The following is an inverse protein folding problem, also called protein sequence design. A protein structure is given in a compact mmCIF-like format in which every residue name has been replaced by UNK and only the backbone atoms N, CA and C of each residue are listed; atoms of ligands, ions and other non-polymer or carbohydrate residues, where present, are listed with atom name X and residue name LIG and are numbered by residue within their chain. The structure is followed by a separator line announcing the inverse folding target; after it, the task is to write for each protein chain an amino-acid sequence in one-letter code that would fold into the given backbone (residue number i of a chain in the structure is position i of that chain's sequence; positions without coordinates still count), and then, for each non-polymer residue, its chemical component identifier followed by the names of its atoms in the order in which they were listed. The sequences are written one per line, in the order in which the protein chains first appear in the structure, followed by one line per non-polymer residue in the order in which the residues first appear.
data_IF_905834665706
#
_entry.id   IF_905834665706
#
_cell.length_a   1.000
_cell.length_b   1.000
_cell.length_c   1.000
_cell.angle_alpha   90.00
_cell.angle_beta   90.00
_cell.angle_gamma   90.00
#
_symmetry.space_group_name_H-M   'P 1'
#
loop_
_entity.id
_entity.type
_entity.pdbx_description
1 polymer ?
#
# COMPACT_ATOMS: atom_id res chain seq x y z
N UNK A 1 -21.62 -17.11 -1.19
CA UNK A 1 -19.92 -17.17 -1.01
C UNK A 1 -19.58 -16.77 0.60
N UNK A 2 -19.00 -18.28 1.42
CA UNK A 2 -18.36 -17.94 2.51
C UNK A 2 -17.21 -17.43 2.09
N UNK A 3 -16.87 -16.89 1.91
CA UNK A 3 -15.56 -15.44 2.19
C UNK A 3 -14.79 -16.44 3.42
N UNK A 4 -13.70 -16.54 3.00
CA UNK A 4 -12.88 -17.26 4.18
C UNK A 4 -12.12 -16.31 5.04
N UNK A 5 -11.83 -15.34 4.49
CA UNK A 5 -11.25 -14.59 4.34
C UNK A 5 -12.38 -13.89 5.47
N UNK A 6 -12.19 -12.89 6.78
CA UNK A 6 -13.24 -12.28 7.74
C UNK A 6 -12.45 -11.03 8.13
N UNK A 7 -13.39 -9.97 8.00
CA UNK A 7 -13.19 -8.92 8.71
C UNK A 7 -13.94 -8.47 9.70
N UNK A 8 -13.81 -7.69 10.83
CA UNK A 8 -14.16 -7.69 11.73
C UNK A 8 -14.07 -6.24 12.11
N UNK A 9 -15.22 -5.50 12.88
CA UNK A 9 -14.94 -4.23 13.56
C UNK A 9 -15.48 -4.03 14.84
N UNK A 10 -13.84 -3.48 15.68
CA UNK A 10 -14.29 -3.08 16.99
C UNK A 10 -14.10 -1.69 17.37
N UNK A 11 -14.73 -0.85 17.99
CA UNK A 11 -14.16 0.32 18.89
C UNK A 11 -14.25 1.27 17.10
N UNK A 12 -14.50 0.86 15.95
CA UNK A 12 -14.37 1.90 14.89
C UNK A 12 -12.74 1.32 14.10
N UNK A 13 -12.15 0.28 14.70
CA UNK A 13 -11.13 -0.19 14.10
C UNK A 13 -11.38 -1.50 13.52
N UNK A 14 -11.60 -1.46 12.41
CA UNK A 14 -11.15 -2.58 11.04
C UNK A 14 -9.91 -3.91 11.36
N UNK A 15 -10.25 -5.11 11.53
CA UNK A 15 -9.21 -6.36 11.71
C UNK A 15 -9.77 -7.11 11.11
N UNK A 16 -8.73 -7.52 10.06
CA UNK A 16 -8.24 -8.69 8.71
C UNK A 16 -8.46 -9.97 9.78
N UNK A 17 -8.88 -11.30 9.73
CA UNK A 17 -8.87 -12.27 10.11
C UNK A 17 -8.73 -13.46 9.26
N UNK A 18 -7.75 -13.99 9.55
CA UNK A 18 -7.31 -15.24 8.28
C UNK A 18 -7.27 -16.41 9.41
N UNK A 19 -8.34 -17.62 9.49
CA UNK A 19 -9.08 -18.64 10.21
C UNK A 19 -7.50 -19.39 9.79
N UNK A 20 -6.84 -20.06 10.91
CA UNK A 20 -5.87 -21.34 10.97
C UNK A 20 -6.21 -22.07 10.21
N UNK A 21 -7.45 -22.53 9.90
CA UNK A 21 -8.54 -23.67 9.34
C UNK A 21 -7.67 -23.46 8.01
N UNK A 22 -7.87 -22.46 7.39
CA UNK A 22 -7.87 -22.59 5.94
C UNK A 22 -6.39 -21.50 5.40
N UNK A 23 -5.83 -21.44 6.01
CA UNK A 23 -4.67 -20.38 6.20
C UNK A 23 -3.40 -20.53 6.62
N UNK A 24 -3.17 -21.39 7.33
CA UNK A 24 -2.44 -21.76 8.22
C UNK A 24 -1.67 -22.60 8.08
N UNK A 25 -1.85 -23.69 6.95
CA UNK A 25 -0.62 -24.27 5.79
C UNK A 25 -0.23 -23.84 4.69
N UNK A 26 -0.82 -22.59 4.71
CA UNK A 26 -0.01 -22.24 3.22
C UNK A 26 0.46 -21.02 3.82
N UNK A 27 0.60 -20.94 5.23
CA UNK A 27 1.18 -19.14 6.00
C UNK A 27 2.36 -19.94 6.19
N UNK A 28 2.72 -21.09 6.49
CA UNK A 28 4.16 -21.61 6.88
C UNK A 28 4.63 -22.00 5.35
N UNK A 29 3.95 -22.41 4.01
CA UNK A 29 5.03 -22.64 3.12
C UNK A 29 5.20 -20.97 2.14
N UNK A 30 4.31 -19.90 2.84
CA UNK A 30 5.02 -18.70 2.31
C UNK A 30 5.87 -18.58 3.40
N UNK A 31 5.89 -18.02 4.57
CA UNK A 31 7.03 -18.00 5.59
C UNK A 31 8.21 -18.54 5.02
N UNK A 32 8.13 -19.71 4.53
CA UNK A 32 9.38 -20.48 4.03
C UNK A 32 9.75 -19.53 2.56
N UNK A 33 9.06 -19.50 1.99
CA UNK A 33 9.76 -18.63 0.80
C UNK A 33 9.71 -17.68 0.63
N UNK A 34 9.49 -16.55 1.64
CA UNK A 34 10.20 -15.44 2.69
C UNK A 34 11.37 -15.56 2.53
N UNK A 35 11.39 -15.95 3.84
CA UNK A 35 12.69 -16.42 4.54
C UNK A 35 13.57 -16.87 3.49
N UNK A 36 13.60 -17.96 2.66
CA UNK A 36 14.47 -18.29 1.70
C UNK A 36 15.01 -16.99 0.59
N UNK A 37 14.18 -16.13 0.41
CA UNK A 37 14.65 -14.96 -0.37
C UNK A 37 15.55 -14.42 0.24
N UNK A 38 14.81 -13.72 1.74
CA UNK A 38 15.86 -12.93 2.39
C UNK A 38 17.45 -13.49 2.91
N UNK A 39 17.22 -14.52 2.93
CA UNK A 39 18.60 -15.11 2.89
C UNK A 39 19.32 -15.54 1.91
N UNK A 40 18.86 -15.08 0.45
CA UNK A 40 19.56 -15.20 -0.51
C UNK A 40 19.78 -16.40 -0.93
N UNK A 41 19.12 -17.23 -0.65
CA UNK A 41 18.77 -19.02 -1.20
C UNK A 41 18.06 -19.31 -2.15
N UNK A 42 17.10 -18.63 -2.65
CA UNK A 42 16.27 -18.08 -4.02
C UNK A 42 16.80 -17.13 -4.42
N UNK A 43 16.86 -17.75 -5.90
CA UNK A 43 16.92 -16.05 -6.63
C UNK A 43 15.35 -15.53 -6.64
N UNK A 44 15.45 -14.25 -7.58
CA UNK A 44 14.08 -13.40 -7.33
C UNK A 44 12.94 -13.83 -8.25
N UNK A 45 13.63 -14.40 -9.43
CA UNK A 45 12.93 -15.33 -10.56
C UNK A 45 11.60 -16.56 -9.33
N UNK A 46 12.77 -17.51 -9.17
CA UNK A 46 12.09 -18.11 -8.05
C UNK A 46 11.54 -18.01 -7.21
N UNK A 47 11.25 -16.55 -6.44
CA UNK A 47 10.59 -16.29 -5.49
C UNK A 47 9.18 -16.10 -6.03
N UNK A 48 9.52 -14.68 -7.42
CA UNK A 48 8.24 -14.69 -8.08
C UNK A 48 7.45 -15.67 -8.49
N UNK A 49 8.25 -16.40 -8.88
CA UNK A 49 7.18 -18.21 -9.31
C UNK A 49 6.69 -19.17 -7.88
N UNK A 50 7.46 -18.92 -7.13
CA UNK A 50 6.77 -19.17 -5.66
C UNK A 50 5.95 -18.95 -5.57
N UNK A 51 5.57 -17.60 -5.51
CA UNK A 51 4.30 -16.66 -5.05
C UNK A 51 3.01 -16.95 -5.90
N UNK A 52 3.67 -16.84 -7.09
CA UNK A 52 2.82 -17.23 -8.22
C UNK A 52 1.94 -18.35 -8.12
N UNK A 53 2.41 -19.45 -7.62
CA UNK A 53 1.65 -20.46 -7.26
C UNK A 53 0.81 -20.72 -6.02
N UNK A 54 1.68 -19.98 -4.92
CA UNK A 54 0.60 -19.49 -3.74
C UNK A 54 -0.75 -18.77 -4.27
N UNK A 55 -0.55 -17.87 -4.89
CA UNK A 55 -1.31 -17.14 -4.73
C UNK A 55 -2.40 -18.21 -5.93
N UNK A 56 -2.55 -18.56 -6.97
CA UNK A 56 -2.96 -19.82 -7.50
C UNK A 56 -4.19 -20.71 -6.69
N UNK A 57 -3.21 -21.21 -5.43
CA UNK A 57 -4.26 -21.95 -4.76
C UNK A 57 -5.19 -21.31 -3.38
N UNK A 58 -4.63 -20.21 -3.25
CA UNK A 58 -5.20 -19.28 -2.28
C UNK A 58 -5.09 -17.45 -2.56
N UNK A 59 -6.25 -17.58 -3.69
CA UNK A 59 -5.97 -16.15 -4.64
C UNK A 59 -6.47 -14.80 -3.17
N UNK A 60 -7.15 -15.17 -2.04
CA UNK A 60 -7.68 -14.34 -1.44
C UNK A 60 -6.30 -13.97 0.03
N UNK A 61 -5.42 -15.12 0.08
CA UNK A 61 -4.25 -14.81 1.02
C UNK A 61 -3.49 -13.34 0.80
N UNK A 62 -4.32 -11.79 1.06
CA UNK A 62 -3.54 -10.64 0.29
C UNK A 62 -2.12 -10.61 0.47
N UNK A 63 -1.32 -11.16 1.29
CA UNK A 63 -0.22 -11.06 1.48
C UNK A 63 0.73 -11.03 0.44
N UNK A 64 0.59 -12.43 -0.54
CA UNK A 64 1.63 -12.92 -1.60
C UNK A 64 1.07 -12.19 -2.70
N UNK A 65 0.30 -11.48 -2.77
CA UNK A 65 -0.09 -10.28 -3.66
C UNK A 65 0.61 -8.90 -3.62
N UNK A 66 0.83 -8.67 -2.00
CA UNK A 66 1.57 -7.69 -1.58
C UNK A 66 3.03 -7.54 -2.01
N UNK A 67 3.32 -9.20 -1.71
CA UNK A 67 5.05 -9.41 -1.67
C UNK A 67 5.04 -9.00 -3.62
N UNK A 68 4.11 -9.74 -4.45
CA UNK A 68 4.55 -9.47 -5.75
C UNK A 68 4.81 -8.46 -6.12
N UNK A 69 3.63 -7.42 -5.46
CA UNK A 69 3.66 -6.04 -6.24
C UNK A 69 5.21 -5.15 -5.79
N UNK A 70 5.75 -5.82 -4.52
CA UNK A 70 7.25 -5.36 -4.51
C UNK A 70 8.26 -5.75 -5.24
N UNK A 71 7.70 -7.20 -5.01
CA UNK A 71 9.01 -7.64 -6.17
C UNK A 71 8.86 -7.06 -8.00
N UNK A 72 7.84 -6.83 -8.41
CA UNK A 72 7.45 -5.97 -10.03
C UNK A 72 7.85 -4.54 -9.64
N UNK A 73 7.61 -3.95 -8.73
CA UNK A 73 8.45 -2.94 -8.38
C UNK A 73 10.23 -2.04 -8.07
N UNK A 74 10.53 -3.35 -8.03
CA UNK A 74 12.33 -4.04 -7.90
C UNK A 74 12.64 -3.73 -9.04
N UNK A 75 11.67 -4.26 -10.26
CA UNK A 75 11.90 -4.91 -11.46
C UNK A 75 11.62 -3.90 -12.45
N UNK A 76 11.44 -2.40 -11.65
CA UNK A 76 10.73 -1.14 -12.61
C UNK A 76 9.66 -1.37 -13.45
N UNK A 77 8.69 -2.57 -12.73
CA UNK A 77 7.76 -3.21 -13.57
C UNK A 77 6.52 -2.66 -13.07
N UNK A 78 6.15 -1.38 -13.36
CA UNK A 78 4.75 -1.11 -11.98
C UNK A 78 3.73 -1.27 -12.45
N UNK A 79 3.14 -1.41 -14.03
CA UNK A 79 1.83 -2.08 -14.25
C UNK A 79 2.25 -3.64 -13.65
N UNK A 80 3.08 -4.17 -13.77
CA UNK A 80 2.74 -5.64 -13.20
C UNK A 80 2.67 -5.70 -11.87
N UNK A 81 3.12 -4.53 -10.92
CA UNK A 81 2.68 -4.21 -9.73
C UNK A 81 1.28 -3.76 -9.21
N UNK A 82 1.08 -3.05 -10.21
CA UNK A 82 -0.44 -2.15 -9.77
C UNK A 82 -1.11 -3.81 -10.12
N UNK A 83 -1.03 -4.24 -11.27
CA UNK A 83 -2.08 -5.59 -11.18
C UNK A 83 -1.79 -6.85 -9.86
N UNK A 84 -0.89 -6.38 -9.55
CA UNK A 84 -0.68 -7.59 -8.34
C UNK A 84 -1.09 -6.94 -6.99
N UNK A 85 -1.15 -6.05 -6.85
CA UNK A 85 -1.75 -5.38 -5.87
C UNK A 85 -3.22 -4.66 -5.30
N UNK A 86 -3.58 -4.69 -6.69
CA UNK A 86 -4.84 -4.33 -7.03
C UNK A 86 -5.72 -5.70 -7.04
N UNK A 87 -5.25 -7.23 -6.96
CA UNK A 87 -5.73 -7.94 -6.53
C UNK A 87 -5.76 -8.72 -5.20
N UNK A 88 -4.59 -8.27 -4.53
CA UNK A 88 -4.63 -8.20 -2.87
C UNK A 88 -5.48 -7.72 -2.65
N UNK A 89 -5.79 -6.02 -2.60
CA UNK A 89 -7.02 -5.41 -2.35
C UNK A 89 -8.28 -5.61 -3.23
N UNK A 90 -8.47 -6.42 -3.67
CA UNK A 90 -9.44 -6.84 -4.00
C UNK A 90 -10.07 -7.88 -3.38
N UNK A 91 -9.58 -9.16 -3.21
CA UNK A 91 -9.68 -9.69 -1.63
C UNK A 91 -10.14 -9.08 -0.69
N UNK A 92 -9.45 -7.77 0.24
CA UNK A 92 -10.07 -7.25 0.97
C UNK A 92 -10.44 -6.12 1.05
N UNK A 93 -11.10 -5.24 0.21
CA UNK A 93 -12.36 -4.89 -0.28
C UNK A 93 -13.38 -5.68 -0.53
N UNK A 94 -13.11 -6.74 -0.51
CA UNK A 94 -14.60 -7.44 -0.82
C UNK A 94 -15.21 -7.91 0.43
N UNK A 95 -14.34 -7.66 1.47
CA UNK A 95 -15.01 -8.19 2.97
C UNK A 95 -15.34 -7.15 4.03
N UNK A 96 -14.64 -5.37 3.65
CA UNK A 96 -14.56 -4.50 4.12
C UNK A 96 -15.83 -4.27 4.00
N UNK A 97 -16.93 -3.61 5.12
CA UNK A 97 -18.14 -3.07 4.58
C UNK A 97 -17.98 -1.39 4.32
N UNK A 98 -18.82 -1.44 3.66
CA UNK A 98 -18.82 -0.03 2.07
C UNK A 98 -19.18 0.91 3.21
N UNK A 99 -19.79 0.77 4.44
CA UNK A 99 -20.03 1.72 5.47
C UNK A 99 -19.17 2.39 6.46
N UNK A 100 -17.94 1.24 6.35
CA UNK A 100 -16.49 1.41 7.31
C UNK A 100 -16.05 2.70 7.01
N UNK A 101 -15.97 3.33 8.10
CA UNK A 101 -15.31 4.84 7.99
C UNK A 101 -13.95 5.10 9.11
N UNK A 102 -13.50 3.15 9.49
CA UNK A 102 -12.50 3.35 10.96
C UNK A 102 -11.30 2.70 10.72
N UNK A 103 -10.05 2.71 11.59
CA UNK A 103 -9.22 2.65 11.26
C UNK A 103 -8.70 1.54 10.72
N UNK A 104 -7.79 1.12 10.05
CA UNK A 104 -6.72 -0.08 9.94
C UNK A 104 -5.81 -0.25 10.41
N UNK A 105 -5.02 -0.51 11.53
CA UNK A 105 -3.77 0.53 12.10
C UNK A 105 -2.75 -1.18 11.57
N UNK A 106 -1.73 -0.57 11.38
CA UNK A 106 -0.68 -1.43 11.49
C UNK A 106 0.08 -2.50 12.62
N UNK A 107 -0.47 -1.88 13.95
CA UNK A 107 0.16 -2.46 14.53
C UNK A 107 -0.51 -4.25 14.78
N UNK A 108 -1.33 -4.07 14.21
CA UNK A 108 -1.87 -5.23 14.44
C UNK A 108 -1.44 -6.32 12.82
N UNK A 109 -0.58 -7.04 13.21
CA UNK A 109 -0.23 -7.97 12.43
C UNK A 109 -0.79 -8.30 11.17
N UNK A 110 -2.14 -8.53 11.15
CA UNK A 110 -3.01 -9.27 10.32
C UNK A 110 -3.64 -8.44 9.42
N UNK A 111 -3.24 -7.02 9.47
CA UNK A 111 -3.61 -5.83 8.81
C UNK A 111 -2.61 -5.66 7.96
N UNK A 112 -1.82 -5.83 8.31
CA UNK A 112 -0.32 -5.11 7.35
C UNK A 112 -0.33 -6.15 6.07
N UNK A 113 -0.78 -7.02 5.89
CA UNK A 113 -0.90 -7.56 4.04
C UNK A 113 -1.66 -6.34 3.59
N UNK A 114 -3.06 -6.31 3.89
CA UNK A 114 -3.74 -4.63 3.24
C UNK A 114 -2.85 -3.71 3.09
N UNK A 115 -2.53 -3.16 4.14
CA UNK A 115 -1.60 -2.06 4.08
C UNK A 115 -0.58 -2.05 2.77
N UNK A 116 0.28 -3.15 3.35
CA UNK A 116 1.44 -3.32 2.40
C UNK A 116 1.07 -3.43 0.51
N UNK A 117 -0.50 -4.06 0.37
CA UNK A 117 -1.05 -3.92 -0.98
C UNK A 117 -1.35 -2.65 -1.17
N UNK A 118 -1.75 -1.65 -0.42
CA UNK A 118 -2.42 -0.49 -0.53
C UNK A 118 -1.12 0.30 -1.07
N UNK A 119 0.04 0.17 -0.30
CA UNK A 119 1.07 0.80 -0.48
C UNK A 119 1.53 0.74 -1.56
N UNK A 120 1.94 -0.59 -1.97
CA UNK A 120 2.66 -0.93 -3.19
C UNK A 120 1.40 -0.55 -4.49
N UNK A 121 0.11 -0.42 -4.01
CA UNK A 121 -0.64 0.22 -5.31
C UNK A 121 -0.70 1.55 -5.55
N UNK A 122 -0.19 2.33 -4.04
CA UNK A 122 0.27 3.90 -4.40
C UNK A 122 1.96 3.90 -5.25
N UNK A 123 2.54 3.17 -4.90
CA UNK A 123 4.16 3.35 -5.39
C UNK A 123 4.05 3.29 -7.10
N UNK A 124 3.01 2.18 -7.08
CA UNK A 124 2.80 1.35 -8.58
C UNK A 124 2.18 2.83 -9.06
N UNK A 125 1.09 3.52 -9.02
CA UNK A 125 0.23 4.82 -9.69
C UNK A 125 1.52 6.15 -9.59
N UNK A 126 2.73 6.03 -8.61
CA UNK A 126 3.81 7.01 -8.36
C UNK A 126 4.38 6.49 -9.97
N UNK A 127 4.79 5.82 -9.94
CA UNK A 127 5.73 5.33 -11.20
C UNK A 127 5.43 5.14 -12.48
N UNK A 128 3.79 5.01 -12.55
CA UNK A 128 3.04 5.14 -13.83
C UNK A 128 2.66 6.65 -14.07
N UNK A 129 2.97 7.75 -13.32
CA UNK A 129 2.07 9.15 -13.51
C UNK A 129 0.94 9.08 -13.26
N UNK A 130 0.37 8.46 -12.78
CA UNK A 130 -1.05 8.47 -12.20
C UNK A 130 -1.43 9.45 -10.95
N UNK A 131 -1.21 9.88 -11.07
CA UNK A 131 -1.09 11.37 -9.75
C UNK A 131 -2.44 11.02 -8.90
N UNK A 132 -3.70 11.37 -9.92
CA UNK A 132 -4.59 11.36 -9.02
C UNK A 132 -5.17 9.98 -8.41
N UNK A 133 -5.18 8.74 -8.92
CA UNK A 133 -5.09 7.54 -8.26
C UNK A 133 -4.19 7.66 -7.53
N UNK A 134 -2.47 7.77 -7.35
CA UNK A 134 -1.98 8.27 -5.64
C UNK A 134 -2.35 9.09 -5.40
N UNK A 135 -2.61 10.18 -5.53
CA UNK A 135 -3.81 10.96 -4.09
C UNK A 135 -4.38 10.07 -3.34
N UNK A 136 -5.52 9.69 -4.31
CA UNK A 136 -6.70 8.84 -3.93
C UNK A 136 -6.71 7.79 -3.02
N UNK A 137 -5.19 6.93 -3.16
CA UNK A 137 -4.85 5.65 -2.52
C UNK A 137 -4.13 6.32 -1.26
N UNK A 138 -3.15 7.21 -1.34
CA UNK A 138 -2.43 7.63 -0.14
C UNK A 138 -3.43 8.46 0.96
N UNK A 139 -4.63 9.18 0.77
CA UNK A 139 -5.99 9.47 1.50
C UNK A 139 -6.22 8.54 2.09
N UNK A 140 -6.73 7.32 1.88
CA UNK A 140 -7.38 6.10 2.06
C UNK A 140 -5.89 5.51 2.69
N UNK A 141 -4.63 5.29 2.79
CA UNK A 141 -4.07 4.53 3.92
C UNK A 141 -3.51 5.37 4.66
N UNK A 142 -3.97 7.06 4.85
CA UNK A 142 -3.60 7.48 5.73
C UNK A 142 -4.76 7.84 6.28
N UNK A 143 -6.40 7.96 6.19
CA UNK A 143 -7.42 7.62 6.82
C UNK A 143 -7.46 6.40 7.37
N UNK A 144 -6.93 4.96 7.01
CA UNK A 144 -7.06 3.59 7.43
C UNK A 144 -5.73 3.69 8.54
N UNK A 145 -4.61 4.26 8.27
CA UNK A 145 -3.22 4.63 9.31
C UNK A 145 -2.93 5.67 9.56
N UNK A 146 -3.17 6.23 10.25
CA UNK A 146 -2.88 7.37 11.03
C UNK A 146 -1.72 8.33 11.02
N UNK A 147 -0.56 7.09 11.87
CA UNK A 147 0.84 6.82 12.33
C UNK A 147 1.40 6.63 11.03
N UNK A 148 1.04 6.42 9.89
CA UNK A 148 1.77 6.31 8.36
C UNK A 148 3.10 5.50 8.97
N UNK A 149 2.63 4.30 9.26
CA UNK A 149 4.12 3.27 9.42
C UNK A 149 4.84 3.07 8.30
N UNK A 150 3.98 3.56 6.94
CA UNK A 150 4.83 2.84 5.73
C UNK A 150 5.34 4.26 5.32
N UNK A 151 5.41 5.81 5.62
CA UNK A 151 5.63 6.48 5.06
C UNK A 151 4.59 7.07 3.40
N UNK A 152 3.85 7.30 3.54
CA UNK A 152 2.87 7.41 2.35
C UNK A 152 2.76 8.45 2.46
N UNK A 153 2.98 9.37 3.29
CA UNK A 153 2.47 11.29 3.73
C UNK A 153 3.42 11.91 3.00
N UNK A 154 4.72 11.72 2.57
CA UNK A 154 5.94 11.86 2.01
C UNK A 154 5.62 11.87 0.77
N UNK A 155 4.53 11.36 0.16
CA UNK A 155 4.43 11.07 -1.14
C UNK A 155 3.48 11.84 -1.44
N UNK A 156 2.39 12.72 -0.75
CA UNK A 156 1.38 12.99 -0.94
C UNK A 156 1.37 15.04 -1.43
N UNK A 157 2.20 15.24 -0.82
CA UNK A 157 2.77 17.07 -1.22
C UNK A 157 2.69 17.10 -2.70
N UNK A 158 3.96 15.91 -3.28
CA UNK A 158 4.51 15.82 -4.50
C UNK A 158 2.94 15.87 -5.62
N UNK A 159 2.83 14.42 -4.88
CA UNK A 159 1.26 14.30 -5.88
C UNK A 159 0.45 14.92 -5.97
N UNK A 160 0.18 15.91 -4.87
CA UNK A 160 -0.84 17.02 -5.06
C UNK A 160 -0.94 18.21 -5.95
N UNK A 161 0.88 18.67 -6.15
CA UNK A 161 1.41 19.34 -6.84
C UNK A 161 1.25 19.14 -8.09
N UNK A 162 1.50 17.74 -8.59
CA UNK A 162 1.57 16.95 -9.87
C UNK A 162 0.10 16.84 -10.76
N UNK A 163 -1.07 17.25 -9.72
CA UNK A 163 -2.63 17.02 -10.24
C UNK A 163 -2.73 18.17 -10.51
N UNK A 164 -2.45 19.33 -9.74
CA UNK A 164 -2.41 21.11 -9.86
C UNK A 164 -3.15 21.22 -8.75
N UNK A 165 -3.55 20.12 -7.54
CA UNK A 165 -4.28 21.07 -6.57
C UNK A 165 -2.88 21.52 -5.86
N UNK A 166 -2.74 23.16 -5.73
CA UNK A 166 -1.97 23.67 -5.55
C UNK A 166 -2.16 24.65 -3.70
N UNK A 167 -3.21 24.71 -3.81
CA UNK A 167 -3.97 24.88 -2.65
C UNK A 167 -3.89 23.54 -1.46
N UNK A 168 -3.99 22.25 -1.83
CA UNK A 168 -4.14 20.92 -0.94
C UNK A 168 -2.49 20.65 -0.60
N UNK A 169 -1.77 21.12 -1.59
CA UNK A 169 -0.41 20.63 -1.62
C UNK A 169 0.06 21.82 -0.66
N UNK A 170 -0.08 23.29 -1.06
CA UNK A 170 1.09 24.26 0.18
C UNK A 170 0.06 24.16 1.56
N UNK A 171 -0.83 23.76 1.70
CA UNK A 171 -1.09 22.75 3.32
C UNK A 171 -0.28 21.53 3.68
N UNK A 172 -0.06 21.08 2.54
CA UNK A 172 0.85 19.54 3.42
C UNK A 172 1.77 19.75 3.67
N UNK A 173 2.55 20.36 2.04
CA UNK A 173 3.47 20.39 2.11
C UNK A 173 4.43 21.61 3.32
N UNK A 174 3.51 22.87 3.49
CA UNK A 174 4.25 23.43 4.94
C UNK A 174 3.74 22.68 6.58
N UNK A 175 2.82 21.41 6.32
CA UNK A 175 2.25 21.55 7.91
C UNK A 175 4.04 20.65 7.87
N UNK A 176 4.33 19.77 6.70
CA UNK A 176 4.95 18.77 7.02
C UNK A 176 6.80 19.13 6.81
N UNK A 177 7.09 20.06 5.70
CA UNK A 177 8.48 20.81 5.70
C UNK A 177 9.57 20.35 6.60
N UNK A 178 9.21 21.02 8.04
CA UNK A 178 10.43 20.49 9.37
C UNK A 178 10.39 19.27 8.98
N UNK A 179 9.68 18.66 9.23
CA UNK A 179 10.10 17.12 9.31
C UNK A 179 10.40 16.11 8.43
N UNK A 180 10.01 16.51 6.76
CA UNK A 180 10.33 16.44 5.47
C UNK A 180 11.16 17.10 5.00
N UNK A 181 12.35 17.60 4.72
CA UNK A 181 13.30 18.81 4.36
C UNK A 181 12.93 18.54 2.95
N UNK A 182 12.84 17.51 1.98
CA UNK A 182 12.32 17.55 0.30
C UNK A 182 11.30 18.57 0.37
N UNK A 183 10.36 18.85 0.87
CA UNK A 183 8.81 19.27 0.95
C UNK A 183 9.58 21.28 0.93
N UNK A 184 10.92 21.46 1.54
CA UNK A 184 11.00 23.04 1.20
C UNK A 184 11.58 23.12 -0.39
N UNK A 185 11.84 22.07 -0.74
CA UNK A 185 12.26 22.53 -2.21
C UNK A 185 10.53 22.35 -3.57
N UNK A 186 9.92 22.06 -2.48
CA UNK A 186 8.67 21.76 -3.38
C UNK A 186 7.56 23.38 -2.99
N UNK A 187 7.86 23.63 -1.81
CA UNK A 187 7.01 25.19 -1.11
C UNK A 187 7.61 25.98 -2.47
N UNK A 188 8.76 26.11 -2.59
CA UNK A 188 9.54 26.97 -3.52
C UNK A 188 9.62 27.18 -4.85
N UNK A 189 8.76 25.72 -4.96
CA UNK A 189 8.40 25.99 -6.55
C UNK A 189 6.93 26.33 -6.62
N UNK A 190 6.27 26.06 -5.38
CA UNK A 190 4.79 26.12 -5.77
C UNK A 190 4.54 27.39 -5.42
N UNK A 191 5.74 28.87 -4.76
CA UNK A 191 5.66 30.23 -4.58
C UNK A 191 6.03 30.81 -5.81
N UNK A 192 6.58 30.01 -6.59
CA UNK A 192 7.16 30.30 -7.80
C UNK A 192 6.25 30.19 -8.78
N UNK A 193 5.47 29.48 -8.93
CA UNK A 193 4.04 29.00 -9.75
C UNK A 193 3.45 29.65 -9.83
N UNK A 194 2.94 30.18 -8.32
CA UNK A 194 1.85 31.39 -7.65
C UNK A 194 2.25 32.84 -7.87
N UNK A 195 3.82 33.09 -9.28
CA UNK A 195 4.23 34.39 -8.90
C UNK A 195 4.45 35.18 -7.68
N UNK A 196 4.31 34.10 -6.29
CA UNK A 196 4.93 34.93 -4.85
C UNK A 196 6.60 34.89 -4.89
N UNK A 197 7.02 36.09 -5.50
CA UNK A 197 8.20 36.02 -5.61
C UNK A 197 9.16 35.93 -3.79
N UNK A 198 9.76 35.23 -3.17
CA UNK A 198 10.25 34.62 -2.36
C UNK A 198 11.57 35.85 -1.51
#
# INVERSE_FOLDING_TARGET
MNDRLCFEVHDNKGYFVFPDTWFGPLLGEFEEVLDAYDADEISETSYINKLRRLAQREPDFIDIHAHLAYAFLEQNAPRKALNAALKGLAAGNRIIPESFCGEIIWMNPENRPYLRALYAAILANVHLQRHQDAVMLTDKILAYNPEDNQGARWLLGSELLRTGDHERAFSVLKEHADEFSPYWYELGLLHFLNGEHV
#
